data_IF_708299561004
#
_entry.id   IF_708299561004
#
_cell.length_a   1.000
_cell.length_b   1.000
_cell.length_c   1.000
_cell.angle_alpha   90.00
_cell.angle_beta   90.00
_cell.angle_gamma   90.00
#
_symmetry.space_group_name_H-M   'P 1'
#
loop_
_entity.id
_entity.type
_entity.pdbx_description
1 polymer ?
#
# COMPACT_ATOMS: atom_id res chain seq x y z
N UNK A 1 -2.18 -11.82 0.04
CA UNK A 1 -1.57 -12.61 0.01
C UNK A 1 -1.33 -12.90 1.96
N UNK A 2 -1.05 -13.67 2.67
CA UNK A 2 -0.98 -14.18 3.65
C UNK A 2 0.61 -13.77 3.69
N UNK A 3 0.79 -12.48 5.02
CA UNK A 3 2.21 -12.55 5.34
C UNK A 3 3.12 -13.66 5.62
N UNK A 4 4.08 -14.24 4.71
CA UNK A 4 5.08 -15.12 5.28
C UNK A 4 6.35 -14.81 4.50
N UNK A 5 7.14 -13.89 4.86
CA UNK A 5 8.28 -13.26 4.58
C UNK A 5 8.64 -13.09 6.12
N UNK A 6 10.45 -13.70 6.20
CA UNK A 6 10.97 -12.94 7.45
C UNK A 6 10.70 -11.57 8.26
N UNK A 7 11.49 -11.98 9.56
CA UNK A 7 10.92 -10.38 10.61
C UNK A 7 11.58 -8.97 9.90
N UNK A 8 12.58 -9.56 9.33
CA UNK A 8 13.57 -8.37 9.10
C UNK A 8 13.35 -7.66 7.48
N UNK A 9 12.00 -7.24 6.86
CA UNK A 9 11.61 -6.60 6.62
C UNK A 9 12.06 -5.52 6.29
N UNK A 10 12.42 -4.74 7.04
CA UNK A 10 13.16 -3.35 7.31
C UNK A 10 14.21 -3.34 6.81
N UNK A 11 15.01 -4.25 6.81
CA UNK A 11 16.34 -4.31 5.50
C UNK A 11 15.81 -4.77 3.97
N UNK A 12 16.47 -3.65 3.19
CA UNK A 12 16.34 -4.14 1.62
C UNK A 12 17.19 -5.22 1.24
N UNK A 13 17.03 -6.13 1.47
CA UNK A 13 18.20 -7.28 0.95
C UNK A 13 17.70 -7.72 -0.48
N UNK A 14 18.56 -8.82 -1.01
CA UNK A 14 18.32 -9.63 -2.30
C UNK A 14 17.82 -10.96 -1.92
N UNK A 15 17.12 -11.08 -0.40
CA UNK A 15 16.34 -12.34 -0.25
C UNK A 15 14.57 -12.23 -0.10
N UNK A 16 14.44 -12.00 -1.95
CA UNK A 16 13.09 -11.86 -2.27
C UNK A 16 12.04 -12.64 -2.96
N UNK A 17 12.80 -14.52 -2.67
CA UNK A 17 11.54 -15.07 -3.03
C UNK A 17 10.45 -14.74 -2.52
N UNK A 18 9.77 -14.99 -1.48
CA UNK A 18 8.19 -14.45 -0.78
C UNK A 18 7.64 -13.47 -1.52
N UNK A 19 8.37 -12.29 -2.22
CA UNK A 19 8.18 -11.25 -2.92
C UNK A 19 7.87 -11.88 -4.35
N UNK A 20 9.07 -12.66 -4.54
CA UNK A 20 8.47 -12.77 -5.79
C UNK A 20 8.06 -14.07 -6.42
N UNK A 21 7.46 -14.37 -5.33
CA UNK A 21 6.22 -15.47 -5.71
C UNK A 21 4.77 -14.98 -5.41
N UNK A 22 5.00 -13.96 -4.50
CA UNK A 22 3.59 -12.50 -4.39
C UNK A 22 3.17 -12.38 -5.33
N UNK A 23 4.29 -11.06 -6.15
CA UNK A 23 4.25 -11.09 -7.39
C UNK A 23 3.62 -11.81 -8.42
N UNK A 24 4.19 -13.08 -8.89
CA UNK A 24 3.87 -13.80 -9.65
C UNK A 24 2.28 -13.86 -9.30
N UNK A 25 2.03 -14.44 -8.19
CA UNK A 25 0.54 -14.59 -7.61
C UNK A 25 -0.65 -13.86 -7.87
N UNK A 26 0.15 -12.52 -7.81
CA UNK A 26 -0.72 -11.27 -8.49
C UNK A 26 -1.12 -11.41 -10.07
N UNK A 27 0.28 -11.74 -10.98
CA UNK A 27 0.18 -11.55 -12.39
C UNK A 27 -0.34 -12.75 -12.40
N UNK A 28 -0.60 -13.91 -11.90
CA UNK A 28 -1.58 -15.28 -12.72
C UNK A 28 -2.78 -14.92 -12.35
N UNK A 29 -3.32 -13.98 -11.39
CA UNK A 29 -4.83 -13.66 -11.16
C UNK A 29 -5.36 -12.02 -11.62
N UNK A 30 -4.08 -11.52 -12.74
CA UNK A 30 -4.23 -10.56 -13.53
C UNK A 30 -4.24 -9.03 -12.58
N UNK A 31 -3.65 -9.06 -11.54
CA UNK A 31 -2.96 -8.06 -10.51
C UNK A 31 -1.96 -7.68 -10.75
N UNK A 32 -1.40 -6.30 -10.34
CA UNK A 32 -0.40 -5.49 -10.75
C UNK A 32 0.87 -5.63 -9.83
N UNK A 33 -0.25 -6.03 -8.26
CA UNK A 33 0.61 -5.82 -7.29
C UNK A 33 0.20 -6.77 -6.13
N UNK A 34 0.90 -7.67 -5.07
CA UNK A 34 0.06 -8.08 -4.29
C UNK A 34 0.49 -7.52 -3.04
N UNK A 35 -0.98 -7.58 -2.09
CA UNK A 35 -0.30 -6.82 -0.49
C UNK A 35 -0.02 -8.17 0.32
N UNK A 36 0.61 -8.14 1.43
CA UNK A 36 0.95 -9.14 2.40
C UNK A 36 0.46 -8.34 3.65
N UNK A 37 -0.55 -9.28 4.10
CA UNK A 37 -1.69 -9.24 4.64
C UNK A 37 -1.07 -10.23 6.33
N UNK A 38 -1.19 -9.52 7.37
CA UNK A 38 -0.58 -10.17 8.78
C UNK A 38 -1.86 -11.29 9.33
N UNK A 39 -1.63 -12.21 10.36
CA UNK A 39 -1.88 -12.89 10.87
C UNK A 39 -3.91 -12.12 11.89
N UNK A 40 -3.89 -10.69 11.75
CA UNK A 40 -4.80 -9.88 11.96
C UNK A 40 -5.54 -9.53 11.35
N UNK A 41 -5.76 -9.95 9.86
CA UNK A 41 -6.09 -9.16 9.08
C UNK A 41 -5.64 -7.44 8.47
N UNK A 42 -4.63 -7.22 8.94
CA UNK A 42 -4.32 -5.59 8.63
C UNK A 42 -3.32 -6.19 7.24
N UNK A 43 -3.06 -4.88 6.86
CA UNK A 43 -2.21 -5.20 5.69
C UNK A 43 -1.15 -4.34 5.85
N UNK A 44 0.22 -4.87 5.44
CA UNK A 44 1.64 -4.42 5.75
C UNK A 44 1.78 -3.63 4.93
N UNK A 45 2.28 -4.35 3.64
CA UNK A 45 3.17 -4.05 2.23
C UNK A 45 2.52 -4.63 1.14
N UNK A 46 2.89 -4.10 -0.47
CA UNK A 46 2.98 -4.85 -1.37
C UNK A 46 4.31 -5.77 -1.26
N UNK A 47 4.25 -6.71 -2.32
CA UNK A 47 5.66 -7.14 -3.11
C UNK A 47 6.51 -6.38 -3.34
N UNK A 48 6.26 -5.20 -3.66
CA UNK A 48 7.72 -4.34 -4.07
C UNK A 48 7.22 -2.69 -3.80
N UNK A 49 6.26 -1.97 -3.02
CA UNK A 49 5.81 -0.94 -2.42
C UNK A 49 5.18 -1.05 -1.33
N UNK A 50 4.79 0.03 -0.89
CA UNK A 50 4.07 0.67 0.36
C UNK A 50 3.03 0.63 -0.05
N UNK A 51 2.28 0.61 0.78
CA UNK A 51 0.60 0.47 0.62
C UNK A 51 -0.30 1.35 1.46
N UNK A 52 -1.37 1.97 1.07
CA UNK A 52 -2.00 3.21 1.42
C UNK A 52 -3.52 3.24 1.13
N UNK A 53 -4.51 3.94 1.84
CA UNK A 53 -5.69 4.25 1.45
C UNK A 53 -5.82 5.59 2.04
N UNK A 54 -6.89 5.72 1.50
CA UNK A 54 -7.73 7.48 1.76
C UNK A 54 -9.36 7.02 2.66
N UNK A 55 -8.89 7.54 3.67
CA UNK A 55 -10.47 7.05 4.06
C UNK A 55 -11.43 8.01 3.65
N UNK A 56 -12.73 7.76 4.01
CA UNK A 56 -14.11 8.27 3.73
C UNK A 56 -13.82 10.17 3.74
N UNK A 57 -12.92 10.35 5.09
CA UNK A 57 -13.17 11.84 5.27
C UNK A 57 -11.84 12.53 4.82
N UNK A 58 -11.19 11.76 4.18
CA UNK A 58 -9.90 12.47 3.22
C UNK A 58 -8.78 11.89 3.63
N UNK A 59 -8.52 11.24 4.55
CA UNK A 59 -7.27 11.26 5.51
C UNK A 59 -6.43 10.20 4.74
N UNK A 60 -5.16 9.91 5.18
CA UNK A 60 -4.32 9.53 4.41
C UNK A 60 -4.03 8.52 5.50
N UNK A 61 -4.11 7.15 5.10
CA UNK A 61 -3.66 5.96 6.06
C UNK A 61 -2.14 5.27 5.32
N UNK A 62 -1.39 4.90 6.32
CA UNK A 62 -0.46 3.85 6.21
C UNK A 62 0.03 2.96 7.04
N UNK A 63 0.58 2.05 7.19
CA UNK A 63 1.00 1.39 8.08
C UNK A 63 2.55 2.17 8.67
N UNK A 64 2.85 2.43 10.41
CA UNK A 64 3.98 2.42 10.68
C UNK A 64 5.09 1.98 10.34
N UNK A 65 6.35 2.94 10.38
CA UNK A 65 7.45 2.15 9.26
C UNK A 65 8.69 1.89 10.26
N UNK A 66 8.27 1.42 11.71
CA UNK A 66 9.35 1.87 12.45
C UNK A 66 10.06 -0.21 12.23
N UNK A 67 8.37 -0.56 12.38
CA UNK A 67 9.42 -2.52 12.58
C UNK A 67 7.70 -3.00 11.14
N UNK A 68 8.17 -4.07 10.59
CA UNK A 68 7.43 -5.06 10.09
C UNK A 68 6.81 -4.42 8.27
N UNK A 69 7.72 -3.25 7.68
CA UNK A 69 7.43 -3.09 6.59
C UNK A 69 8.72 -2.57 6.09
N UNK A 70 8.53 -2.30 4.62
CA UNK A 70 9.93 -1.37 5.01
C UNK A 70 10.05 0.37 4.86
N UNK A 71 10.68 1.12 5.07
CA UNK A 71 10.68 2.41 5.17
C UNK A 71 11.25 2.80 3.58
N UNK A 72 10.21 2.78 2.85
CA UNK A 72 10.24 3.54 0.92
C UNK A 72 10.96 4.79 1.34
N UNK A 73 11.93 5.15 0.61
CA UNK A 73 12.06 6.50 0.73
C UNK A 73 11.06 7.35 0.32
N UNK A 74 10.30 6.96 -1.03
CA UNK A 74 9.37 7.51 -2.11
C UNK A 74 7.93 7.45 -0.52
N UNK A 75 8.02 6.75 0.18
CA UNK A 75 6.90 6.63 1.22
C UNK A 75 7.35 8.06 2.38
N UNK A 76 8.37 8.11 2.51
CA UNK A 76 8.80 9.36 3.19
C UNK A 76 8.27 10.49 2.18
N UNK A 77 8.77 10.68 1.21
CA UNK A 77 8.81 11.83 0.49
C UNK A 77 7.21 12.57 0.51
N UNK A 78 6.22 11.01 0.70
CA UNK A 78 4.86 11.26 0.59
C UNK A 78 4.33 11.99 1.71
N UNK A 79 5.23 12.02 2.81
CA UNK A 79 4.33 13.07 4.06
C UNK A 79 4.91 14.46 3.71
N UNK A 80 6.01 15.07 3.00
CA UNK A 80 6.02 16.12 2.77
C UNK A 80 4.86 16.83 1.94
N UNK A 81 5.04 16.17 0.89
CA UNK A 81 4.08 16.56 -0.49
C UNK A 81 2.51 16.54 0.13
N UNK A 82 2.72 15.41 1.37
CA UNK A 82 0.98 15.83 1.77
C UNK A 82 0.60 16.83 3.01
N UNK A 83 2.10 17.01 3.64
CA UNK A 83 1.58 18.41 4.39
C UNK A 83 1.95 19.62 3.69
N UNK A 84 2.16 19.42 2.54
CA UNK A 84 2.53 20.79 1.71
C UNK A 84 0.74 21.03 0.73
N UNK A 85 0.27 19.98 0.53
CA UNK A 85 -0.97 19.98 0.41
C UNK A 85 -2.23 20.19 1.57
N UNK A 86 -2.06 20.33 2.77
CA UNK A 86 -2.66 20.46 3.60
C UNK A 86 -3.37 18.97 4.09
N UNK A 87 -2.65 17.78 3.58
CA UNK A 87 -3.34 16.14 3.66
C UNK A 87 -2.69 16.31 4.83
N UNK A 88 -4.04 14.98 5.99
CA UNK A 88 -3.67 14.66 6.91
C UNK A 88 -2.99 13.17 7.03
N UNK A 89 -1.85 12.80 7.46
CA UNK A 89 -1.56 11.27 7.58
C UNK A 89 -2.04 10.46 8.73
N UNK A 90 -2.40 9.56 8.95
CA UNK A 90 -2.78 8.98 10.41
C UNK A 90 -1.46 7.47 9.90
N UNK A 91 -0.18 7.19 10.67
CA UNK A 91 0.26 6.10 10.57
C UNK A 91 -0.06 5.23 11.54
N UNK A 92 -1.02 3.84 11.15
CA UNK A 92 -1.10 3.19 11.44
C UNK A 92 -2.06 2.07 10.55
N UNK A 93 -2.12 0.41 11.14
CA UNK A 93 -2.69 -0.48 10.10
C UNK A 93 -4.57 -0.33 10.07
N UNK A 94 -4.29 -0.91 8.72
CA UNK A 94 -5.97 -0.52 8.46
C UNK A 94 -5.85 -2.65 7.98
N UNK A 95 -7.22 -2.59 7.80
CA UNK A 95 -7.43 -4.22 7.57
C UNK A 95 -7.71 -4.43 6.07
N UNK A 96 -7.89 -5.38 5.15
CA UNK A 96 -7.97 -5.63 4.45
C UNK A 96 -9.43 -5.59 3.60
N UNK A 97 -10.47 -5.29 4.77
CA UNK A 97 -11.50 -5.01 4.59
C UNK A 97 -12.14 -2.78 4.67
N UNK A 98 -10.98 -2.70 5.37
CA UNK A 98 -11.26 -1.39 5.53
C UNK A 98 -10.48 -0.75 4.23
N UNK A 99 -9.35 -1.38 3.62
CA UNK A 99 -9.26 -1.09 2.24
C UNK A 99 -9.94 -0.92 1.09
N UNK A 100 -11.10 -2.00 1.47
CA UNK A 100 -12.00 -2.38 0.23
C UNK A 100 -13.08 -1.35 0.20
N UNK A 101 -13.07 -0.95 1.55
CA UNK A 101 -14.35 0.60 2.06
C UNK A 101 -14.10 2.03 1.75
N UNK A 102 -12.70 1.98 1.36
CA UNK A 102 -11.87 3.34 1.57
C UNK A 102 -12.49 4.17 0.55
N UNK A 103 -11.89 5.62 0.43
CA UNK A 103 -12.95 6.41 -1.07
C UNK A 103 -11.46 6.42 -1.46
N UNK A 104 -10.51 5.85 -1.79
CA UNK A 104 -9.28 5.24 -2.28
C UNK A 104 -8.06 4.61 -1.67
N UNK A 105 -7.61 4.13 -2.53
CA UNK A 105 -6.47 3.19 -2.73
C UNK A 105 -5.29 3.47 -3.23
N UNK A 106 -3.99 3.19 -2.74
CA UNK A 106 -2.90 3.36 -3.70
C UNK A 106 -1.96 2.03 -3.34
N UNK A 107 -0.91 2.36 -3.75
CA UNK A 107 0.59 2.03 -3.74
C UNK A 107 1.84 3.31 -3.92
N UNK A 108 3.15 3.23 -3.22
CA UNK A 108 3.85 4.02 -3.25
C UNK A 108 5.33 3.16 -3.86
N UNK A 109 6.18 3.54 -4.97
CA UNK A 109 7.52 2.76 -4.78
C UNK A 109 8.42 3.42 -6.06
N UNK A 110 9.47 3.89 -5.85
CA UNK A 110 10.63 4.29 -6.69
C UNK A 110 10.37 4.87 -8.05
N UNK A 111 9.55 3.59 -8.41
CA UNK A 111 9.14 3.75 -10.21
C UNK A 111 7.99 3.86 -10.26
N UNK A 112 6.92 3.90 -9.38
CA UNK A 112 5.61 4.00 -9.78
C UNK A 112 4.88 5.51 -8.91
N UNK A 113 5.71 6.16 -8.45
CA UNK A 113 5.31 7.36 -7.04
C UNK A 113 4.23 7.20 -6.34
N UNK A 114 2.95 7.36 -7.08
CA UNK A 114 1.49 7.09 -6.34
C UNK A 114 0.92 6.44 -7.04
N UNK A 115 0.58 5.04 -7.18
CA UNK A 115 -0.27 4.60 -7.99
C UNK A 115 -1.65 4.14 -7.62
N UNK A 116 -2.68 4.65 -8.40
CA UNK A 116 -3.78 4.07 -7.80
C UNK A 116 -4.04 2.55 -8.17
N UNK A 117 -4.79 2.24 -6.97
CA UNK A 117 -5.45 1.18 -7.02
C UNK A 117 -6.87 1.33 -6.76
N UNK A 118 -7.91 0.39 -8.13
CA UNK A 118 -8.98 0.60 -8.49
C UNK A 118 -9.42 -0.73 -8.40
N UNK A 119 -9.38 -1.53 -7.73
CA UNK A 119 -9.92 -2.74 -7.66
C UNK A 119 -8.93 -3.62 -6.52
N UNK A 120 -9.64 -4.48 -5.40
CA UNK A 120 -8.62 -4.98 -4.71
C UNK A 120 -9.49 -6.81 -4.98
N UNK A 121 -8.38 -7.96 -5.34
CA UNK A 121 -9.37 -9.24 -5.20
C UNK A 121 -10.67 -9.18 -6.06
N UNK A 122 -10.78 -8.61 -7.13
CA UNK A 122 -12.08 -8.66 -7.98
C UNK A 122 -13.19 -6.96 -7.80
N UNK A 123 -12.80 -6.81 -6.53
CA UNK A 123 -13.72 -5.92 -5.65
C UNK A 123 -13.24 -4.52 -5.90
N UNK A 124 -14.27 -3.44 -6.75
CA UNK A 124 -14.22 -1.97 -7.24
C UNK A 124 -13.99 -1.27 -5.85
N UNK A 125 -12.62 -0.32 -5.67
CA UNK A 125 -12.28 0.93 -4.86
C UNK A 125 -13.56 2.11 -5.07
N UNK A 126 -14.42 2.35 -4.62
CA UNK A 126 -15.38 3.17 -4.69
C UNK A 126 -16.17 2.92 -6.23
N UNK A 127 -15.44 4.26 -7.18
CA UNK A 127 -15.52 4.11 -8.39
C UNK A 127 -15.11 3.36 -9.59
N UNK A 128 -14.01 2.23 -8.95
CA UNK A 128 -13.27 2.04 -9.45
C UNK A 128 -12.25 2.71 -10.56
N UNK A 129 -12.47 4.03 -10.06
CA UNK A 129 -11.73 4.92 -10.75
C UNK A 129 -10.45 5.52 -9.58
N UNK A 130 -9.31 6.21 -10.89
CA UNK A 130 -8.04 6.78 -10.16
C UNK A 130 -8.50 7.73 -9.74
N UNK A 131 -8.57 7.78 -8.17
CA UNK A 131 -8.47 8.89 -7.00
C UNK A 131 -7.93 10.35 -6.97
N UNK A 132 -8.95 11.37 -6.67
CA UNK A 132 -8.04 12.78 -7.05
C UNK A 132 -6.90 12.70 -5.79
N UNK A 133 -6.59 12.32 -4.93
CA UNK A 133 -6.14 12.64 -3.34
C UNK A 133 -4.68 11.91 -4.29
N UNK A 134 -5.15 10.19 -4.37
CA UNK A 134 -4.27 9.94 -4.87
C UNK A 134 -2.91 10.72 -6.16
N UNK A 135 -3.93 11.33 -7.15
CA UNK A 135 -2.97 11.75 -8.28
C UNK A 135 -2.37 12.93 -7.95
N UNK A 136 -3.49 14.02 -7.02
CA UNK A 136 -2.42 15.21 -6.53
C UNK A 136 -1.08 14.90 -5.95
N UNK A 137 -0.54 13.58 -5.49
CA UNK A 137 0.68 13.00 -4.27
C UNK A 137 1.59 12.79 -5.94
N UNK A 138 0.93 12.80 -7.26
CA UNK A 138 2.41 12.86 -8.07
C UNK A 138 3.30 13.97 -8.50
#
# INVERSE_FOLDING_TARGET
VPENRWDRVDIKTVGLLPNVLAKQKAKESGAQEAWFVDTDGNVKEGGSSNAWIVTRDGVLVTRPAEHGILRGITRTTMFEVAAKLGLKIEERGFSVAEAKAAREAFISSATTIAMPIVAIDGDPIANGHPGSITLSLR
#
